data_IF_913887974051
#
_entry.id   IF_913887974051
#
_cell.length_a   1.000
_cell.length_b   1.000
_cell.length_c   1.000
_cell.angle_alpha   90.00
_cell.angle_beta   90.00
_cell.angle_gamma   90.00
#
_symmetry.space_group_name_H-M   'P 1'
#
loop_
_entity.id
_entity.type
_entity.pdbx_description
1 polymer ?
#
# COMPACT_ATOMS: atom_id res chain seq x y z
N UNK A 1 -42.40 -63.95 22.48
CA UNK A 1 -43.85 -63.54 21.42
C UNK A 1 -42.81 -63.52 20.16
N UNK A 2 -42.95 -64.47 18.91
CA UNK A 2 -42.71 -64.13 17.49
C UNK A 2 -41.51 -64.30 17.41
N UNK A 3 -40.60 -65.88 16.69
CA UNK A 3 -40.85 -66.18 15.48
C UNK A 3 -39.93 -65.84 14.55
N UNK A 4 -38.86 -67.37 14.51
CA UNK A 4 -38.51 -67.94 13.60
C UNK A 4 -37.68 -66.86 12.40
N UNK A 5 -36.55 -67.32 12.07
CA UNK A 5 -36.32 -67.61 9.91
C UNK A 5 -35.12 -67.23 9.73
N UNK A 6 -34.28 -68.21 9.33
CA UNK A 6 -33.83 -68.23 8.13
C UNK A 6 -33.04 -67.10 6.88
N UNK A 7 -31.68 -67.21 7.23
CA UNK A 7 -30.96 -67.54 5.44
C UNK A 7 -30.83 -66.27 4.36
N UNK A 8 -29.97 -66.05 4.31
CA UNK A 8 -28.67 -66.29 3.16
C UNK A 8 -28.58 -65.03 1.67
N UNK A 9 -27.37 -64.84 1.58
CA UNK A 9 -26.98 -64.91 0.64
C UNK A 9 -26.46 -63.42 -0.92
N UNK A 10 -25.54 -63.21 -0.60
CA UNK A 10 -25.02 -62.50 -1.93
C UNK A 10 -25.25 -60.74 -2.63
N UNK A 11 -24.32 -60.71 -3.34
CA UNK A 11 -23.26 -59.98 -2.94
C UNK A 11 -23.29 -58.63 -3.24
N UNK A 12 -22.34 -57.54 -3.01
CA UNK A 12 -22.98 -56.25 -4.03
C UNK A 12 -21.11 -55.49 -4.29
N UNK A 13 -20.86 -55.66 -4.87
CA UNK A 13 -19.95 -55.02 -6.09
C UNK A 13 -18.69 -54.53 -5.69
N UNK A 14 -17.63 -54.63 -5.47
CA UNK A 14 -16.37 -53.71 -5.37
C UNK A 14 -16.32 -52.88 -6.50
N UNK A 15 -16.79 -51.47 -6.30
CA UNK A 15 -16.54 -50.56 -7.25
C UNK A 15 -15.33 -49.62 -6.76
N UNK A 16 -14.05 -49.57 -7.32
CA UNK A 16 -13.20 -48.42 -7.24
C UNK A 16 -13.69 -47.44 -7.12
N UNK A 17 -13.97 -46.47 -6.47
CA UNK A 17 -14.03 -45.04 -6.45
C UNK A 17 -12.44 -45.03 -6.44
N UNK A 18 -12.29 -43.97 -7.56
CA UNK A 18 -11.14 -43.27 -7.97
C UNK A 18 -10.75 -41.95 -6.60
N UNK A 19 -10.74 -41.81 -5.78
CA UNK A 19 -10.33 -41.00 -4.99
C UNK A 19 -9.90 -39.67 -5.52
N UNK A 20 -10.69 -39.31 -6.62
CA UNK A 20 -10.33 -37.38 -6.90
C UNK A 20 -9.95 -36.59 -5.51
N UNK A 21 -8.70 -36.85 -5.32
CA UNK A 21 -8.48 -35.74 -4.24
C UNK A 21 -8.64 -34.63 -5.04
N UNK A 22 -9.81 -33.52 -4.55
CA UNK A 22 -10.16 -32.81 -4.93
C UNK A 22 -8.83 -31.56 -4.07
N UNK A 23 -8.15 -31.52 -4.76
CA UNK A 23 -7.37 -29.96 -3.88
C UNK A 23 -8.39 -29.20 -3.86
N UNK A 24 -8.87 -29.03 -2.63
CA UNK A 24 -9.76 -27.61 -2.57
C UNK A 24 -8.95 -26.68 -2.61
N UNK A 25 -8.79 -25.56 -3.55
CA UNK A 25 -8.27 -24.10 -3.38
C UNK A 25 -9.10 -23.69 -2.71
N UNK A 26 -8.46 -22.86 -1.29
CA UNK A 26 -9.11 -22.59 -0.57
C UNK A 26 -9.87 -21.33 -0.81
N UNK A 27 -11.07 -21.30 -1.03
CA UNK A 27 -12.46 -20.02 -1.62
C UNK A 27 -11.41 -18.77 -1.10
N UNK A 28 -11.00 -17.90 -1.77
CA UNK A 28 -10.36 -16.57 -1.43
C UNK A 28 -11.62 -16.08 -0.76
N UNK A 29 -11.38 -16.08 0.64
CA UNK A 29 -12.43 -14.79 0.86
C UNK A 29 -12.30 -13.26 0.70
N UNK A 30 -13.31 -12.77 0.25
CA UNK A 30 -13.06 -11.65 -0.25
C UNK A 30 -12.48 -10.79 0.74
N UNK A 31 -11.26 -10.42 1.53
CA UNK A 31 -10.49 -9.66 2.09
C UNK A 31 -11.02 -8.03 2.66
N UNK A 32 -11.20 -7.98 3.65
CA UNK A 32 -12.00 -6.86 4.63
C UNK A 32 -11.19 -5.57 3.81
N UNK A 33 -11.63 -4.44 2.90
CA UNK A 33 -11.16 -3.49 2.48
C UNK A 33 -10.54 -2.85 3.96
N UNK A 34 -9.23 -2.02 4.27
CA UNK A 34 -9.33 -0.52 5.01
C UNK A 34 -10.74 0.52 4.41
N UNK A 35 -11.08 0.28 5.50
CA UNK A 35 -12.36 1.91 5.19
C UNK A 35 -12.09 3.08 4.43
N UNK A 36 -10.61 3.16 4.81
CA UNK A 36 -9.26 4.49 4.72
C UNK A 36 -8.44 4.47 3.91
N UNK A 37 -7.52 4.48 2.72
CA UNK A 37 -6.20 4.33 2.67
C UNK A 37 -5.32 4.72 3.58
N UNK A 38 -4.00 4.71 3.56
CA UNK A 38 -3.54 5.43 4.35
C UNK A 38 -3.03 6.33 4.25
N UNK A 39 -2.69 6.86 3.17
CA UNK A 39 -2.52 8.04 2.61
C UNK A 39 -2.97 8.26 1.32
N UNK A 40 -3.22 9.62 0.77
CA UNK A 40 -3.70 10.14 -0.52
C UNK A 40 -2.44 10.28 -1.06
N UNK A 41 -2.25 9.44 -2.17
CA UNK A 41 -1.36 9.99 -3.17
C UNK A 41 -1.46 10.53 -4.53
N UNK A 42 -1.87 11.72 -3.70
CA UNK A 42 -2.08 13.19 -4.87
C UNK A 42 -0.89 13.56 -4.71
N UNK A 43 -0.32 13.99 -5.97
CA UNK A 43 1.23 14.63 -6.81
C UNK A 43 1.01 15.73 -5.93
N UNK A 44 2.26 16.27 -5.50
CA UNK A 44 2.28 17.29 -5.25
C UNK A 44 1.67 17.92 -3.94
N UNK A 45 0.10 17.24 -3.84
CA UNK A 45 -0.32 17.43 -2.43
C UNK A 45 0.06 18.66 -1.45
N UNK A 46 -0.38 19.32 -0.49
CA UNK A 46 0.44 20.33 0.36
C UNK A 46 1.84 21.21 -0.02
N UNK A 47 1.94 20.67 -1.29
CA UNK A 47 3.68 21.74 -1.74
C UNK A 47 2.57 23.17 -2.30
N UNK A 48 4.09 24.16 -2.16
CA UNK A 48 3.69 25.51 -2.83
C UNK A 48 2.85 25.64 -3.95
N UNK A 49 2.46 26.47 -4.57
CA UNK A 49 1.44 26.55 -5.98
C UNK A 49 2.52 26.50 -6.75
N UNK A 50 3.80 27.73 -6.86
CA UNK A 50 4.80 27.18 -7.41
C UNK A 50 5.73 26.26 -7.39
N UNK A 51 5.81 25.59 -6.52
CA UNK A 51 6.72 24.29 -6.70
C UNK A 51 5.79 23.14 -7.38
N UNK A 52 4.35 23.02 -6.99
CA UNK A 52 3.65 22.53 -7.94
C UNK A 52 3.37 22.18 -9.56
N UNK A 53 4.06 23.74 -9.80
CA UNK A 53 3.69 24.19 -11.36
C UNK A 53 2.58 24.70 -11.68
N UNK A 54 2.62 25.40 -12.86
CA UNK A 54 1.62 26.08 -13.18
C UNK A 54 0.26 26.03 -13.63
N UNK A 55 0.77 24.05 -14.10
CA UNK A 55 -0.90 23.22 -14.31
C UNK A 55 -1.54 23.16 -13.19
N UNK A 56 -1.04 23.25 -12.09
CA UNK A 56 -1.93 23.31 -11.09
C UNK A 56 -2.69 24.03 -10.40
N UNK A 57 -2.57 25.50 -11.15
CA UNK A 57 -2.97 26.90 -10.79
C UNK A 57 -4.49 26.97 -11.03
N UNK A 58 -4.97 25.75 -11.70
CA UNK A 58 -6.83 25.40 -11.98
C UNK A 58 -7.33 24.62 -11.73
N UNK A 59 -8.10 25.06 -10.54
CA UNK A 59 -8.74 23.75 -9.94
C UNK A 59 -9.60 22.94 -10.66
N UNK A 60 -8.49 21.00 -10.32
CA UNK A 60 -9.31 20.27 -10.44
C UNK A 60 -9.42 19.02 -9.97
N UNK A 61 -10.04 17.79 -10.42
CA UNK A 61 -10.35 16.26 -10.23
C UNK A 61 -8.95 15.71 -10.21
N UNK A 62 -8.02 15.51 -9.36
CA UNK A 62 -6.80 14.57 -9.31
C UNK A 62 -7.42 13.18 -8.70
N UNK A 63 -7.27 12.32 -9.53
CA UNK A 63 -7.14 10.63 -9.34
C UNK A 63 -5.47 10.06 -8.86
N UNK A 64 -6.04 9.42 -7.66
CA UNK A 64 -4.70 8.58 -7.80
C UNK A 64 -5.00 6.92 -6.95
N UNK A 65 -4.19 6.12 -7.63
CA UNK A 65 -4.12 4.50 -7.24
C UNK A 65 -4.13 4.32 -5.62
N UNK A 66 -4.81 3.64 -4.76
CA UNK A 66 -4.65 3.32 -3.76
C UNK A 66 -4.23 2.23 -3.27
N UNK A 67 -4.91 1.22 -4.17
CA UNK A 67 -5.16 -0.21 -4.01
C UNK A 67 -4.99 -0.81 -5.55
N UNK A 68 -4.61 -2.14 -5.52
CA UNK A 68 -4.63 -3.09 -6.61
C UNK A 68 -5.00 -4.31 -6.28
N UNK A 69 -5.82 -5.02 -6.90
CA UNK A 69 -6.50 -6.74 -6.63
C UNK A 69 -6.57 -7.53 -8.08
N UNK A 70 -5.86 -8.41 -8.14
CA UNK A 70 -6.12 -9.04 -8.73
C UNK A 70 -6.97 -10.19 -9.40
N UNK A 71 -8.07 -10.01 -9.89
CA UNK A 71 -9.75 -10.85 -10.06
C UNK A 71 -8.75 -11.84 -11.05
N UNK A 72 -8.89 -13.10 -10.32
CA UNK A 72 -8.87 -14.42 -11.35
C UNK A 72 -9.78 -15.07 -12.29
N UNK A 73 -10.01 -14.45 -13.88
CA UNK A 73 -10.61 -14.88 -14.38
C UNK A 73 -10.81 -16.36 -14.89
N UNK A 74 -9.33 -17.26 -14.58
CA UNK A 74 -9.27 -18.39 -14.71
C UNK A 74 -7.75 -18.57 -14.62
N UNK A 75 -7.30 -20.63 -15.16
CA UNK A 75 -6.16 -20.94 -15.11
C UNK A 75 -6.61 -21.71 -16.61
N UNK A 76 -5.37 -21.71 -17.23
CA UNK A 76 -5.38 -22.92 -18.39
C UNK A 76 -3.49 -23.74 -18.11
N UNK A 77 -3.92 -24.76 -17.84
CA UNK A 77 -2.69 -25.13 -17.93
C UNK A 77 -2.61 -26.75 -19.02
N UNK A 78 -1.81 -26.83 -19.52
CA UNK A 78 -1.70 -28.14 -20.51
C UNK A 78 -0.15 -28.47 -20.38
N UNK A 79 -0.32 -29.82 -20.52
CA UNK A 79 1.52 -30.07 -20.69
C UNK A 79 1.91 -30.83 -21.69
N UNK A 80 2.68 -30.92 -22.34
CA UNK A 80 3.07 -31.66 -23.57
C UNK A 80 3.82 -33.36 -23.14
N UNK A 81 2.88 -34.16 -23.24
CA UNK A 81 3.00 -35.38 -22.73
C UNK A 81 4.16 -36.27 -24.45
N UNK A 82 4.26 -35.82 -25.41
CA UNK A 82 4.81 -36.34 -26.19
C UNK A 82 6.02 -36.49 -26.26
N UNK A 83 6.69 -37.05 -27.28
CA UNK A 83 8.67 -37.03 -27.45
C UNK A 83 9.04 -35.91 -28.13
N UNK A 84 8.24 -35.08 -28.64
CA UNK A 84 8.33 -34.27 -29.84
C UNK A 84 8.62 -32.46 -29.23
N UNK A 85 8.63 -31.68 -29.53
CA UNK A 85 8.46 -29.97 -29.12
C UNK A 85 6.81 -30.14 -30.44
N UNK A 86 6.13 -29.62 -29.57
CA UNK A 86 4.72 -29.28 -30.15
C UNK A 86 4.24 -27.52 -29.45
N UNK A 87 4.39 -27.14 -30.64
CA UNK A 87 3.33 -25.36 -30.98
C UNK A 87 2.09 -26.01 -29.74
N UNK A 88 1.88 -25.37 -28.94
CA UNK A 88 0.52 -25.02 -28.15
C UNK A 88 -0.10 -23.29 -28.36
N UNK A 89 -1.36 -23.63 -28.40
CA UNK A 89 -2.06 -22.35 -28.61
C UNK A 89 -3.40 -22.40 -27.15
N UNK A 90 -3.59 -21.87 -26.34
CA UNK A 90 -4.16 -22.19 -24.96
C UNK A 90 -5.96 -20.81 -25.83
N UNK A 91 -6.86 -21.17 -25.46
CA UNK A 91 -7.76 -20.37 -25.84
C UNK A 91 -8.56 -19.55 -24.60
N UNK A 92 -9.04 -18.54 -24.19
CA UNK A 92 -10.45 -18.50 -23.31
C UNK A 92 -11.38 -18.88 -23.19
N UNK A 93 -12.57 -19.83 -22.80
CA UNK A 93 -13.73 -20.67 -23.13
C UNK A 93 -14.50 -19.71 -22.56
N UNK A 94 -14.55 -19.15 -21.94
CA UNK A 94 -16.20 -18.42 -21.41
C UNK A 94 -15.54 -17.06 -21.11
N UNK A 95 -16.31 -15.75 -22.11
CA UNK A 95 -16.17 -14.32 -21.49
C UNK A 95 -16.17 -13.82 -20.26
N UNK A 96 -15.63 -13.29 -19.35
CA UNK A 96 -15.74 -12.58 -18.51
C UNK A 96 -15.84 -10.93 -18.42
N UNK A 97 -16.90 -10.20 -17.66
CA UNK A 97 -16.78 -8.72 -18.02
C UNK A 97 -17.52 -8.20 -15.99
N UNK A 98 -15.54 -7.62 -15.60
CA UNK A 98 -16.26 -6.84 -14.40
C UNK A 98 -16.80 -5.02 -15.04
N UNK A 99 -17.23 -4.85 -13.98
CA UNK A 99 -18.10 -2.99 -14.19
C UNK A 99 -16.91 -2.77 -12.62
N UNK A 100 -17.42 -1.33 -12.84
CA UNK A 100 -17.07 -0.31 -11.82
C UNK A 100 -17.94 -0.26 -10.66
N UNK A 101 -17.81 -0.25 -9.34
CA UNK A 101 -18.67 -0.17 -8.23
C UNK A 101 -17.86 0.85 -7.41
N UNK A 102 -18.68 2.26 -7.38
CA UNK A 102 -18.31 2.78 -6.35
C UNK A 102 -19.25 3.00 -5.51
N UNK A 103 -18.74 3.35 -4.19
CA UNK A 103 -20.39 4.06 -3.18
C UNK A 103 -20.69 5.66 -3.46
N UNK A 104 -20.42 6.06 -4.56
CA UNK A 104 -21.23 7.65 -4.50
C UNK A 104 -22.31 7.48 -6.27
N UNK A 105 -23.47 8.07 -5.48
CA UNK A 105 -24.30 8.16 -6.58
C UNK A 105 -23.55 9.06 -7.66
N UNK A 106 -22.47 9.92 -7.40
CA UNK A 106 -22.31 10.90 -8.93
C UNK A 106 -21.46 10.32 -9.77
N UNK A 107 -22.25 10.55 -10.73
CA UNK A 107 -21.38 10.41 -11.75
C UNK A 107 -20.07 10.83 -12.09
N UNK A 108 -19.55 9.76 -12.50
CA UNK A 108 -18.03 10.67 -13.03
C UNK A 108 -18.24 11.87 -13.77
N UNK A 109 -17.74 13.01 -13.33
CA UNK A 109 -17.80 14.27 -13.85
C UNK A 109 -17.13 14.06 -15.46
N UNK A 110 -18.55 14.65 -16.43
CA UNK A 110 -18.66 14.50 -17.78
C UNK A 110 -17.73 16.32 -18.02
N UNK A 111 -16.95 16.22 -18.65
CA UNK A 111 -16.39 17.52 -19.15
C UNK A 111 -14.94 18.42 -18.61
N UNK A 112 -13.81 17.33 -18.03
CA UNK A 112 -12.85 17.99 -17.63
C UNK A 112 -11.37 17.14 -18.19
N UNK A 113 -10.51 18.11 -18.21
CA UNK A 113 -9.26 17.48 -18.96
C UNK A 113 -8.60 16.39 -18.27
N UNK A 114 -8.99 15.89 -17.13
CA UNK A 114 -8.72 14.71 -16.51
C UNK A 114 -9.63 13.84 -16.03
N UNK A 115 -9.70 12.54 -16.21
CA UNK A 115 -10.84 11.94 -16.16
C UNK A 115 -9.71 10.47 -15.14
N UNK A 116 -10.57 9.56 -14.11
CA UNK A 116 -9.98 8.30 -14.01
C UNK A 116 -9.89 7.60 -14.67
N UNK A 117 -10.09 7.49 -16.20
CA UNK A 117 -9.39 6.80 -17.46
C UNK A 117 -7.91 7.57 -17.86
N UNK A 118 -7.85 8.83 -17.87
CA UNK A 118 -6.62 9.28 -18.14
C UNK A 118 -5.37 8.91 -17.25
N UNK A 119 -5.94 9.42 -15.75
CA UNK A 119 -4.83 9.61 -14.41
C UNK A 119 -4.64 8.50 -14.16
N UNK A 120 -5.33 7.24 -13.97
CA UNK A 120 -5.46 6.09 -13.29
C UNK A 120 -5.52 4.66 -14.42
N UNK A 121 -5.70 4.85 -15.38
CA UNK A 121 -6.00 3.60 -16.70
C UNK A 121 -7.81 3.28 -16.26
N UNK A 122 -8.65 3.64 -15.27
CA UNK A 122 -9.73 3.29 -15.13
C UNK A 122 -10.57 2.66 -16.50
N UNK A 123 -11.10 1.15 -16.57
CA UNK A 123 -12.05 0.91 -18.05
C UNK A 123 -13.65 1.01 -17.24
N UNK A 124 -14.69 1.54 -17.82
CA UNK A 124 -15.64 1.34 -17.11
C UNK A 124 -16.27 -0.07 -17.36
N UNK A 125 -15.73 -1.22 -18.09
CA UNK A 125 -15.66 -2.53 -18.62
C UNK A 125 -14.38 -3.24 -19.01
N UNK A 126 -14.02 -4.16 -18.22
CA UNK A 126 -12.58 -4.96 -18.82
C UNK A 126 -12.75 -6.59 -18.55
N UNK A 127 -12.70 -7.10 -19.38
CA UNK A 127 -12.59 -8.39 -19.35
C UNK A 127 -12.37 -9.14 -20.36
N UNK A 128 -11.74 -11.07 -20.49
CA UNK A 128 -11.45 -11.53 -21.44
C UNK A 128 -12.74 -12.05 -22.78
N UNK A 129 -12.07 -11.76 -23.80
CA UNK A 129 -13.60 -12.31 -24.98
C UNK A 129 -13.75 -13.52 -25.25
N UNK A 130 -14.41 -14.62 -25.67
CA UNK A 130 -14.80 -15.59 -25.68
C UNK A 130 -13.71 -16.13 -26.89
N UNK A 131 -12.64 -16.93 -27.06
CA UNK A 131 -11.45 -17.65 -27.72
C UNK A 131 -10.44 -16.45 -28.03
N UNK A 132 -10.05 -15.41 -27.53
CA UNK A 132 -9.12 -14.86 -27.06
C UNK A 132 -8.10 -15.92 -26.87
N UNK A 133 -6.71 -16.01 -27.22
CA UNK A 133 -5.52 -16.83 -27.32
C UNK A 133 -4.52 -16.36 -26.47
N UNK A 134 -3.60 -17.46 -25.47
CA UNK A 134 -2.35 -17.34 -25.17
C UNK A 134 -1.20 -17.81 -26.46
N UNK A 135 0.13 -17.91 -26.79
CA UNK A 135 0.84 -18.32 -27.40
C UNK A 135 0.76 -17.73 -29.06
N UNK A 136 1.09 -18.50 -30.04
CA UNK A 136 1.66 -19.85 -30.24
C UNK A 136 3.05 -19.82 -29.07
N UNK A 137 3.28 -21.06 -27.93
CA UNK A 137 4.51 -21.46 -27.16
C UNK A 137 4.74 -22.95 -27.77
N UNK A 138 6.46 -22.97 -27.98
CA UNK A 138 6.34 -24.25 -28.81
C UNK A 138 7.02 -24.66 -26.73
N UNK A 139 6.46 -25.83 -26.62
CA UNK A 139 6.51 -26.92 -25.44
C UNK A 139 7.50 -28.17 -26.03
N UNK A 140 8.84 -28.25 -25.10
CA UNK A 140 9.66 -29.35 -24.98
C UNK A 140 9.05 -30.73 -24.43
N UNK A 141 9.16 -31.89 -24.89
CA UNK A 141 8.90 -33.41 -24.36
C UNK A 141 8.88 -33.19 -22.25
N UNK A 142 8.06 -33.38 -21.87
CA UNK A 142 7.36 -33.01 -20.20
C UNK A 142 7.55 -31.32 -19.81
N UNK A 143 7.44 -30.57 -20.39
CA UNK A 143 7.20 -29.78 -20.27
C UNK A 143 5.88 -29.31 -20.08
N UNK A 144 5.65 -27.95 -19.33
CA UNK A 144 3.85 -27.98 -19.20
C UNK A 144 4.13 -26.20 -19.43
N UNK A 145 2.88 -25.92 -20.02
CA UNK A 145 2.49 -24.16 -19.98
C UNK A 145 1.42 -24.26 -18.93
N UNK A 146 1.16 -22.83 -18.01
CA UNK A 146 0.35 -22.37 -17.24
C UNK A 146 0.12 -21.17 -17.37
N UNK A 147 -1.14 -20.47 -17.94
CA UNK A 147 -1.57 -19.14 -17.58
C UNK A 147 -2.74 -18.86 -16.40
N UNK A 148 -2.42 -17.43 -15.85
CA UNK A 148 -3.28 -17.25 -14.93
C UNK A 148 -3.92 -16.28 -15.68
N UNK A 149 -4.95 -15.74 -15.75
CA UNK A 149 -5.55 -14.54 -16.45
C UNK A 149 -6.84 -13.87 -16.09
N UNK A 150 -6.78 -12.84 -15.87
CA UNK A 150 -8.56 -12.00 -15.29
C UNK A 150 -7.57 -10.21 -15.37
N UNK A 151 -8.74 -9.93 -14.60
CA UNK A 151 -8.69 -8.52 -14.45
C UNK A 151 -8.09 -7.80 -13.31
N UNK A 152 -6.89 -6.81 -13.34
CA UNK A 152 -6.61 -6.02 -12.02
C UNK A 152 -7.91 -4.90 -11.94
N UNK A 153 -8.28 -4.57 -10.34
CA UNK A 153 -9.56 -4.45 -10.13
C UNK A 153 -8.08 -2.90 -9.50
N UNK A 154 -8.76 -1.85 -9.32
CA UNK A 154 -8.06 -0.66 -8.72
C UNK A 154 -8.90 -0.07 -7.69
N UNK A 155 -8.23 0.38 -6.72
CA UNK A 155 -8.87 1.02 -5.70
C UNK A 155 -8.16 2.53 -5.86
N UNK A 156 -9.15 3.26 -6.07
CA UNK A 156 -8.43 4.62 -6.08
C UNK A 156 -9.64 6.04 -5.25
N UNK A 157 -8.22 6.86 -5.18
CA UNK A 157 -9.24 8.25 -4.52
C UNK A 157 -9.20 9.34 -5.43
N UNK A 158 -10.02 9.81 -5.64
CA UNK A 158 -9.94 11.28 -6.37
C UNK A 158 -10.84 12.59 -5.24
N UNK A 159 -9.77 13.72 -5.48
CA UNK A 159 -9.71 15.20 -4.98
C UNK A 159 -10.12 16.54 -5.69
N UNK A 160 -10.66 17.09 -5.24
CA UNK A 160 -10.79 17.97 -6.50
C UNK A 160 -9.80 18.90 -5.52
N UNK A 161 -8.77 19.58 -6.06
CA UNK A 161 -7.28 20.03 -5.17
C UNK A 161 -7.26 21.49 -6.49
N UNK A 162 -6.81 22.07 -5.57
CA UNK A 162 -6.76 23.95 -6.38
C UNK A 162 -5.37 24.48 -5.23
N UNK A 163 -5.27 25.55 -6.07
CA UNK A 163 -4.15 26.71 -4.57
C UNK A 163 -5.54 27.64 -3.94
N UNK A 164 -4.53 27.37 -2.86
CA UNK A 164 -5.42 28.29 -1.30
C UNK A 164 -4.28 28.52 -1.29
N UNK A 165 -4.24 29.92 -1.04
CA UNK A 165 -2.90 31.18 -0.50
C UNK A 165 -1.89 30.29 -0.35
N UNK A 166 -1.00 29.62 -1.69
CA UNK A 166 -0.11 29.36 -2.37
C UNK A 166 -0.01 27.76 -1.62
N UNK A 167 -0.86 27.11 -1.46
CA UNK A 167 -0.74 25.66 -0.74
C UNK A 167 -1.71 24.72 -1.91
N UNK A 168 -1.12 23.96 -2.51
CA UNK A 168 -1.74 22.99 -3.25
C UNK A 168 -2.44 21.91 -2.34
N UNK A 169 -4.53 22.21 -1.96
CA UNK A 169 -4.72 21.37 -1.48
C UNK A 169 -5.94 20.71 -1.93
N UNK A 170 -7.31 20.39 -1.29
CA UNK A 170 -7.90 20.04 -1.52
C UNK A 170 -9.20 21.07 -1.23
N UNK A 171 -10.10 21.88 -2.17
CA UNK A 171 -10.90 22.40 -2.07
C UNK A 171 -12.04 22.36 -1.36
N UNK A 172 -12.37 23.50 -0.18
CA UNK A 172 -13.57 23.57 0.61
C UNK A 172 -14.98 23.36 -0.30
N UNK A 173 -15.64 22.40 0.45
CA UNK A 173 -16.79 22.05 -0.28
C UNK A 173 -16.68 20.63 -1.20
N UNK A 174 -15.87 20.93 -1.45
CA UNK A 174 -15.21 19.31 -2.17
C UNK A 174 -14.87 17.82 -1.04
N UNK A 175 -15.08 16.97 -1.56
CA UNK A 175 -15.53 15.61 -0.50
C UNK A 175 -14.86 14.88 -1.42
N UNK A 176 -13.84 14.39 -0.56
CA UNK A 176 -12.82 13.16 -1.08
C UNK A 176 -13.59 12.19 -1.84
N UNK A 177 -13.50 11.50 -3.58
CA UNK A 177 -14.51 10.33 -3.81
C UNK A 177 -13.05 9.19 -3.28
N UNK A 178 -14.03 8.13 -2.98
CA UNK A 178 -13.61 6.71 -3.40
C UNK A 178 -14.16 5.79 -4.05
N UNK A 179 -13.68 5.52 -4.50
CA UNK A 179 -14.20 4.07 -6.01
C UNK A 179 -13.07 2.86 -6.26
N UNK A 180 -13.76 1.74 -6.81
CA UNK A 180 -13.12 0.81 -7.35
C UNK A 180 -13.22 0.56 -9.14
N UNK A 181 -12.45 0.15 -9.65
CA UNK A 181 -13.02 -0.16 -11.43
C UNK A 181 -12.17 -0.87 -11.92
N UNK A 182 -12.32 -2.36 -12.49
CA UNK A 182 -11.40 -2.36 -14.19
C UNK A 182 -10.52 -1.64 -14.48
N UNK A 183 -9.32 -2.03 -14.39
CA UNK A 183 -8.52 -1.05 -15.87
C UNK A 183 -7.63 -1.65 -16.48
N UNK A 184 -6.93 -2.85 -15.85
CA UNK A 184 -6.12 -3.61 -16.85
C UNK A 184 -6.58 -5.23 -17.15
N UNK A 185 -6.00 -5.82 -17.98
CA UNK A 185 -6.37 -7.35 -17.88
C UNK A 185 -5.22 -7.89 -17.86
N UNK A 186 -4.74 -9.31 -16.88
CA UNK A 186 -3.41 -9.64 -17.13
C UNK A 186 -3.51 -11.18 -17.17
N UNK A 187 -2.58 -11.60 -17.86
CA UNK A 187 -1.74 -12.67 -18.41
C UNK A 187 -0.55 -13.16 -18.03
N UNK A 188 -0.33 -14.18 -16.88
CA UNK A 188 0.78 -14.21 -16.53
C UNK A 188 0.68 -16.17 -17.03
N UNK A 189 2.24 -16.07 -17.46
CA UNK A 189 2.73 -17.07 -18.17
C UNK A 189 3.53 -17.82 -17.75
N UNK A 190 3.28 -19.29 -17.36
CA UNK A 190 4.49 -19.91 -16.80
C UNK A 190 4.85 -20.77 -17.68
N UNK A 191 6.22 -21.34 -17.78
CA UNK A 191 6.39 -22.67 -18.52
C UNK A 191 7.21 -23.42 -17.48
N UNK A 192 6.46 -24.34 -16.99
CA UNK A 192 7.16 -25.69 -15.91
C UNK A 192 8.14 -26.65 -17.03
N UNK A 193 9.22 -26.37 -17.04
CA UNK A 193 10.48 -27.18 -17.59
C UNK A 193 10.00 -28.98 -16.87
N UNK A 194 10.39 -29.92 -17.82
CA UNK A 194 10.45 -31.19 -17.08
C UNK A 194 11.02 -31.41 -16.09
N UNK A 195 12.17 -30.56 -15.27
CA UNK A 195 12.57 -30.86 -14.02
C UNK A 195 12.11 -30.18 -12.98
N UNK A 196 10.78 -29.75 -13.40
CA UNK A 196 9.92 -28.80 -12.47
C UNK A 196 10.26 -27.39 -12.38
N UNK A 197 11.78 -26.94 -12.69
CA UNK A 197 12.05 -25.39 -12.72
C UNK A 197 11.44 -24.65 -13.39
N UNK A 198 11.01 -23.42 -13.10
CA UNK A 198 9.90 -22.67 -13.64
C UNK A 198 10.54 -21.60 -14.81
N UNK A 199 10.26 -21.52 -15.69
CA UNK A 199 10.85 -20.10 -16.62
C UNK A 199 9.21 -19.40 -16.83
N UNK A 200 9.67 -18.19 -16.49
CA UNK A 200 8.35 -16.71 -16.51
C UNK A 200 8.64 -16.53 -17.68
N UNK A 201 7.23 -16.46 -18.57
CA UNK A 201 7.57 -15.35 -19.80
C UNK A 201 6.26 -14.43 -19.89
N UNK A 202 6.82 -13.21 -20.41
CA UNK A 202 6.14 -12.18 -20.05
C UNK A 202 5.27 -11.74 -21.25
N UNK A 203 4.13 -11.89 -21.49
CA UNK A 203 3.25 -11.47 -22.90
C UNK A 203 2.76 -10.06 -22.16
N UNK A 204 3.08 -9.21 -22.17
CA UNK A 204 2.65 -7.49 -21.52
C UNK A 204 2.19 -7.88 -20.12
N UNK A 205 2.98 -7.94 -18.74
CA UNK A 205 2.70 -8.34 -17.70
C UNK A 205 2.59 -7.10 -16.64
N UNK A 206 1.87 -6.37 -16.18
CA UNK A 206 1.76 -5.86 -15.02
C UNK A 206 2.19 -6.18 -14.14
N UNK A 207 3.15 -6.05 -13.35
CA UNK A 207 3.90 -6.76 -12.41
C UNK A 207 2.98 -6.97 -11.10
N UNK A 208 3.09 -9.03 -11.39
CA UNK A 208 2.53 -9.57 -10.12
C UNK A 208 3.47 -9.60 -9.60
N UNK A 209 2.90 -9.38 -7.98
CA UNK A 209 2.88 -9.72 -7.03
C UNK A 209 2.48 -10.74 -6.12
N UNK A 210 3.18 -12.01 -6.84
CA UNK A 210 2.25 -13.30 -6.39
C UNK A 210 1.92 -13.69 -5.06
N UNK A 211 0.52 -13.43 -4.53
CA UNK A 211 -0.04 -13.26 -3.40
C UNK A 211 -1.86 -12.96 -3.06
N UNK A 212 -2.40 -13.97 -2.47
CA UNK A 212 -3.38 -13.63 -2.69
C UNK A 212 -3.82 -12.23 -2.08
N UNK A 213 -3.98 -10.76 -2.55
CA UNK A 213 -4.34 -9.66 -2.17
C UNK A 213 -3.69 -9.30 -0.93
N UNK A 214 -2.73 -8.56 -1.02
CA UNK A 214 -2.20 -7.99 0.32
C UNK A 214 -3.14 -7.54 1.49
N UNK A 215 -2.43 -8.54 2.75
CA UNK A 215 -3.55 -8.04 3.62
C UNK A 215 -3.21 -7.17 4.63
N UNK A 216 -4.26 -6.64 5.31
CA UNK A 216 -4.20 -5.49 6.13
C UNK A 216 -3.17 -6.79 7.63
N UNK A 217 -2.33 -5.92 8.46
CA UNK A 217 -1.27 -6.90 9.59
C UNK A 217 -2.53 -6.10 10.60
N UNK A 218 -2.72 -5.40 10.84
CA UNK A 218 -3.87 -5.55 11.91
C UNK A 218 -4.23 -3.41 11.94
N UNK A 219 -5.77 -3.32 12.44
CA UNK A 219 -6.20 -2.10 12.67
C UNK A 219 -7.17 -2.00 11.59
N UNK A 220 -7.87 -0.54 12.33
CA UNK A 220 -8.53 0.23 11.54
C UNK A 220 -7.52 1.18 11.54
N UNK A 221 -7.92 1.09 9.55
CA UNK A 221 -6.95 2.54 8.94
C UNK A 221 -7.85 3.54 8.42
N UNK A 222 -7.64 4.35 9.97
CA UNK A 222 -8.30 5.82 10.19
C UNK A 222 -7.25 6.46 9.57
N UNK A 223 -7.04 7.71 9.23
CA UNK A 223 -6.07 8.97 8.99
C UNK A 223 -6.37 9.59 10.41
N UNK A 224 -6.57 8.67 11.56
CA UNK A 224 -7.20 8.83 12.77
C UNK A 224 -5.56 9.41 13.43
N UNK A 225 -5.11 10.28 13.44
CA UNK A 225 -4.53 11.45 14.57
C UNK A 225 -4.29 10.38 16.13
N UNK A 226 -2.79 10.08 15.49
CA UNK A 226 -1.99 9.06 16.45
C UNK A 226 -2.42 8.06 17.13
N UNK A 227 -2.17 6.76 17.08
CA UNK A 227 -2.57 5.75 18.14
C UNK A 227 -1.58 6.46 19.65
N UNK A 228 -2.72 6.45 20.95
CA UNK A 228 -2.61 6.30 21.85
C UNK A 228 -0.89 5.78 22.40
N UNK A 229 -0.12 6.59 21.85
CA UNK A 229 1.40 6.13 22.28
C UNK A 229 1.80 6.21 23.70
N UNK A 230 1.00 6.16 24.53
CA UNK A 230 1.24 5.76 25.95
C UNK A 230 1.92 4.47 25.57
N UNK A 231 2.06 3.44 24.75
CA UNK A 231 2.46 1.99 24.95
C UNK A 231 3.75 2.25 24.09
N UNK A 232 3.72 3.08 23.57
CA UNK A 232 5.33 3.05 22.28
C UNK A 232 6.40 3.70 23.36
N UNK A 233 6.45 4.45 24.01
CA UNK A 233 6.95 4.97 25.44
C UNK A 233 7.39 4.53 26.01
N UNK A 234 8.94 4.31 26.05
CA UNK A 234 9.57 3.47 26.98
C UNK A 234 10.46 4.90 27.29
N UNK A 235 10.40 5.26 28.72
CA UNK A 235 11.42 6.46 28.94
C UNK A 235 12.92 5.78 29.22
N UNK A 236 13.30 4.31 29.53
CA UNK A 236 14.83 3.41 29.55
C UNK A 236 15.32 3.55 28.28
N UNK A 237 15.47 3.47 27.21
CA UNK A 237 15.48 3.76 26.17
C UNK A 237 15.38 5.19 25.40
N UNK A 238 14.03 5.57 25.20
CA UNK A 238 13.61 6.61 24.65
C UNK A 238 15.06 8.04 24.65
N UNK A 239 15.36 8.55 24.28
CA UNK A 239 16.33 9.62 23.94
C UNK A 239 15.61 10.78 23.08
N UNK A 240 15.86 12.11 23.89
CA UNK A 240 15.68 13.68 23.03
C UNK A 240 16.80 13.62 21.87
N UNK A 241 16.40 13.39 20.32
CA UNK A 241 16.60 14.05 19.67
C UNK A 241 16.57 15.70 19.12
N UNK A 242 17.82 16.14 19.37
CA UNK A 242 17.89 17.54 18.93
C UNK A 242 17.40 18.11 17.59
N UNK A 243 17.10 19.37 17.34
CA UNK A 243 17.35 19.16 15.78
C UNK A 243 18.59 19.97 15.35
N UNK A 244 19.04 19.23 13.99
CA UNK A 244 20.00 19.25 13.51
C UNK A 244 20.28 20.63 12.59
N UNK A 245 19.17 20.96 12.68
CA UNK A 245 19.92 22.67 12.16
C UNK A 245 19.07 23.77 12.87
N UNK A 246 19.50 25.19 13.05
CA UNK A 246 18.82 26.06 14.08
C UNK A 246 17.72 26.40 13.04
N UNK A 247 16.34 26.60 14.13
CA UNK A 247 15.24 26.71 13.78
C UNK A 247 14.52 27.80 13.09
N UNK A 248 13.92 27.96 11.84
CA UNK A 248 13.77 28.75 11.07
C UNK A 248 11.95 29.73 11.97
N UNK A 249 13.06 30.68 12.91
CA UNK A 249 12.23 31.53 13.51
C UNK A 249 11.98 32.67 13.06
N UNK A 250 9.93 33.18 13.06
CA UNK A 250 9.90 34.61 12.53
C UNK A 250 10.90 35.14 13.43
N UNK A 251 11.05 36.62 13.39
CA UNK A 251 11.68 37.41 13.81
C UNK A 251 11.13 38.22 14.73
N UNK A 252 9.51 38.35 14.42
CA UNK A 252 8.46 38.81 14.92
C UNK A 252 7.89 38.10 16.31
N UNK A 253 8.32 36.77 16.33
CA UNK A 253 7.77 35.85 17.16
C UNK A 253 8.70 36.67 18.61
N UNK A 254 8.37 36.37 19.94
CA UNK A 254 8.58 36.59 21.17
C UNK A 254 9.85 35.37 21.61
N UNK A 255 10.57 36.04 22.03
CA UNK A 255 11.64 34.94 22.74
C UNK A 255 11.08 34.89 24.01
N UNK A 256 11.48 34.07 24.96
CA UNK A 256 10.89 33.33 26.36
C UNK A 256 12.21 34.31 26.85
N UNK A 257 11.06 34.78 28.54
CA UNK A 257 11.15 35.52 29.22
C UNK A 257 11.60 37.40 28.87
N UNK A 258 11.00 37.55 27.22
CA UNK A 258 10.63 38.71 26.90
C UNK A 258 9.49 39.40 27.47
N UNK A 259 9.80 41.18 27.48
CA UNK A 259 7.94 41.28 28.15
C UNK A 259 6.82 41.57 27.16
N UNK A 260 5.99 40.87 27.67
CA UNK A 260 4.57 40.90 26.77
C UNK A 260 4.49 41.67 26.21
N UNK A 261 4.13 42.15 24.75
CA UNK A 261 3.46 43.27 23.91
C UNK A 261 1.90 43.44 24.78
N UNK A 262 1.59 44.70 24.50
CA UNK A 262 0.11 45.22 25.60
C UNK A 262 -1.45 44.81 24.36
N UNK A 263 -1.77 43.71 25.23
CA UNK A 263 -2.88 42.84 24.67
C UNK A 263 -2.39 41.84 23.62
N UNK A 264 -1.46 41.63 23.70
CA UNK A 264 -1.28 39.91 22.59
C UNK A 264 -1.83 38.78 23.43
N UNK A 265 -2.44 37.80 22.90
CA UNK A 265 -2.79 36.87 23.26
C UNK A 265 -2.61 35.48 22.19
N UNK A 266 -1.96 35.78 21.90
CA UNK A 266 -1.55 34.63 20.32
C UNK A 266 -0.37 33.48 21.18
N UNK A 267 -0.48 32.25 20.66
CA UNK A 267 0.64 31.68 20.99
C UNK A 267 1.84 31.18 20.08
N UNK A 268 2.90 31.35 20.16
CA UNK A 268 3.97 31.37 19.18
C UNK A 268 5.12 30.15 19.30
N UNK A 269 5.53 29.73 18.18
CA UNK A 269 6.45 28.62 18.16
C UNK A 269 7.24 28.61 19.13
N UNK A 270 8.26 27.32 19.79
CA UNK A 270 8.68 28.21 20.57
C UNK A 270 10.13 26.75 20.04
N UNK A 271 10.09 25.71 20.07
CA UNK A 271 11.12 24.76 19.74
C UNK A 271 9.79 23.14 19.06
N UNK A 272 11.09 22.35 18.54
CA UNK A 272 10.86 21.06 18.09
C UNK A 272 12.11 19.99 18.93
N UNK A 273 11.55 18.74 19.25
CA UNK A 273 12.63 17.53 19.01
C UNK A 273 11.52 16.36 18.79
N UNK A 274 12.83 15.16 18.28
CA UNK A 274 12.12 14.14 18.41
C UNK A 274 12.68 13.07 19.21
N UNK A 275 12.08 11.88 19.76
CA UNK A 275 12.47 10.86 19.99
C UNK A 275 12.60 9.57 19.60
N UNK A 276 13.99 8.99 19.63
CA UNK A 276 14.06 7.89 19.50
C UNK A 276 14.29 6.83 19.93
N UNK A 277 14.21 5.55 19.56
CA UNK A 277 14.11 4.77 18.34
C UNK A 277 13.00 5.27 17.67
N UNK A 278 12.76 5.62 16.43
CA UNK A 278 11.88 5.42 15.25
C UNK A 278 10.88 4.44 15.57
N UNK A 279 9.56 3.88 15.09
CA UNK A 279 8.86 2.81 15.41
C UNK A 279 7.96 2.23 14.04
N UNK A 280 7.80 0.87 14.06
CA UNK A 280 7.28 0.38 12.49
C UNK A 280 5.90 0.71 12.61
N UNK A 281 5.13 1.37 11.96
CA UNK A 281 3.62 1.67 11.25
C UNK A 281 3.66 0.55 10.72
N UNK A 282 2.75 -0.71 11.02
CA UNK A 282 2.49 -1.89 10.13
C UNK A 282 1.49 -1.32 9.03
N UNK A 283 2.05 -1.52 7.69
CA UNK A 283 0.83 -1.45 6.48
C UNK A 283 0.50 -2.78 6.24
N UNK A 284 0.81 -3.15 5.21
CA UNK A 284 0.41 -4.41 4.51
C UNK A 284 1.30 -5.37 4.15
N UNK A 285 0.14 -6.74 4.17
CA UNK A 285 1.81 -8.13 3.88
C UNK A 285 0.94 -9.05 2.49
N UNK A 286 2.31 -9.08 2.19
CA UNK A 286 1.81 -10.00 0.97
C UNK A 286 2.43 -11.00 1.17
N UNK A 287 1.94 -12.51 0.66
CA UNK A 287 2.45 -14.27 1.05
C UNK A 287 2.86 -14.80 -0.49
N UNK A 288 3.89 -15.64 -0.40
CA UNK A 288 3.96 -16.03 -1.57
C UNK A 288 4.92 -17.64 -1.03
N UNK A 289 4.91 -18.44 -1.74
CA UNK A 289 4.78 -19.76 -1.88
C UNK A 289 5.72 -20.03 -3.55
N UNK A 290 7.65 -20.44 -2.98
CA UNK A 290 7.89 -21.16 -4.24
C UNK A 290 7.75 -22.85 -4.28
N UNK A 291 6.84 -23.11 -5.39
CA UNK A 291 5.98 -23.95 -5.29
C UNK A 291 6.98 -25.25 -6.79
N UNK A 292 8.06 -24.48 -7.05
CA UNK A 292 8.95 -24.70 -7.88
C UNK A 292 9.73 -25.88 -7.54
N UNK A 293 10.59 -26.91 -8.02
CA UNK A 293 11.70 -27.90 -7.52
C UNK A 293 13.06 -26.94 -7.53
N UNK A 294 13.01 -25.59 -8.33
CA UNK A 294 14.49 -24.91 -8.45
C UNK A 294 14.22 -23.49 -7.17
N UNK A 295 15.58 -22.77 -7.57
CA UNK A 295 15.31 -22.08 -6.78
C UNK A 295 14.79 -20.71 -7.80
N UNK A 296 14.33 -19.62 -6.74
CA UNK A 296 13.08 -18.69 -7.64
C UNK A 296 13.41 -17.61 -6.69
N UNK A 297 13.62 -16.62 -7.83
CA UNK A 297 13.48 -15.03 -7.44
C UNK A 297 12.55 -14.09 -7.50
N UNK A 298 12.20 -14.07 -5.94
CA UNK A 298 10.67 -14.12 -5.97
C UNK A 298 11.06 -12.06 -5.87
N UNK A 299 10.12 -11.13 -6.84
CA UNK A 299 9.97 -9.46 -6.81
C UNK A 299 9.08 -9.20 -6.05
N UNK A 300 8.97 -8.92 -4.99
CA UNK A 300 7.68 -8.27 -4.77
C UNK A 300 7.21 -7.16 -4.72
N UNK A 301 6.19 -6.78 -5.14
CA UNK A 301 5.95 -5.31 -5.24
C UNK A 301 4.37 -4.75 -4.39
N UNK A 302 4.35 -3.49 -3.99
CA UNK A 302 3.16 -2.94 -3.26
C UNK A 302 1.59 -2.99 -3.83
N UNK A 303 0.64 -3.67 -3.70
CA UNK A 303 -0.35 -3.76 -3.80
C UNK A 303 -1.28 -2.52 -3.56
N UNK A 304 -0.77 -2.25 -2.26
CA UNK A 304 -1.73 -1.07 -1.61
C UNK A 304 -0.60 0.02 -1.64
N UNK A 305 -1.06 1.21 -1.06
CA UNK A 305 -0.46 2.85 -0.70
C UNK A 305 -0.23 2.22 0.91
N UNK A 306 0.88 2.95 1.15
CA UNK A 306 1.40 3.06 2.60
C UNK A 306 1.96 4.38 2.68
N UNK A 307 2.02 5.28 3.88
CA UNK A 307 2.50 6.25 3.93
C UNK A 307 1.74 6.81 5.36
N UNK A 308 1.89 8.03 5.52
CA UNK A 308 1.54 8.99 6.75
C UNK A 308 1.49 10.10 6.45
N UNK A 309 0.97 10.65 7.40
CA UNK A 309 0.97 12.67 7.36
C UNK A 309 0.78 12.77 9.01
N UNK A 310 1.79 13.60 9.23
CA UNK A 310 1.96 14.59 10.74
C UNK A 310 0.80 15.51 10.60
N UNK A 311 -0.84 15.28 11.40
CA UNK A 311 -1.53 16.10 11.90
C UNK A 311 -1.55 16.63 13.15
N UNK A 312 -0.81 17.27 13.55
CA UNK A 312 -0.55 17.90 14.91
C UNK A 312 -1.83 19.17 15.57
N UNK A 313 -1.92 19.14 16.62
CA UNK A 313 -2.61 19.95 17.06
C UNK A 313 -1.80 21.37 17.64
N UNK A 314 -2.34 22.31 17.41
CA UNK A 314 -1.64 23.63 17.52
C UNK A 314 -2.47 24.76 18.21
N UNK A 315 -1.65 25.47 19.55
CA UNK A 315 -2.60 26.40 19.40
C UNK A 315 -2.53 28.19 18.55
N UNK A 316 -1.32 27.84 17.93
CA UNK A 316 -0.45 28.94 17.01
C UNK A 316 -1.33 28.78 16.08
N UNK A 317 -2.05 29.36 15.24
CA UNK A 317 -3.10 29.34 14.60
C UNK A 317 -2.57 30.10 13.00
N UNK A 318 -0.85 30.35 13.24
CA UNK A 318 -0.39 30.31 11.67
C UNK A 318 -0.44 29.03 11.11
N UNK A 319 0.39 28.92 9.96
CA UNK A 319 0.77 27.64 9.12
C UNK A 319 -0.60 27.18 8.83
N UNK A 320 -1.83 27.93 8.83
CA UNK A 320 -3.26 26.98 9.04
C UNK A 320 -3.08 25.55 9.92
N UNK A 321 -3.01 25.72 11.28
CA UNK A 321 -2.75 24.97 12.26
C UNK A 321 -1.94 23.77 12.00
N UNK A 322 -0.83 23.75 11.30
CA UNK A 322 0.47 23.13 11.06
C UNK A 322 1.43 23.80 11.96
N UNK A 323 2.31 23.12 12.01
CA UNK A 323 3.93 23.30 12.67
C UNK A 323 4.67 23.92 11.59
N UNK A 324 5.61 24.97 12.19
CA UNK A 324 6.65 25.89 11.81
C UNK A 324 7.37 24.66 10.45
N UNK A 325 7.53 25.80 9.34
CA UNK A 325 7.98 25.05 7.62
C UNK A 325 9.37 25.05 8.26
N UNK A 326 9.89 24.07 7.67
CA UNK A 326 11.37 23.31 8.17
C UNK A 326 11.51 23.01 9.34
N UNK A 327 10.81 22.27 10.45
CA UNK A 327 10.49 21.80 11.67
C UNK A 327 10.70 21.07 11.72
N UNK A 328 9.82 20.40 11.26
CA UNK A 328 9.90 18.40 10.99
C UNK A 328 11.04 18.20 10.34
N UNK A 329 11.65 18.81 9.40
CA UNK A 329 12.83 18.40 8.64
C UNK A 329 14.13 18.47 9.31
N UNK A 330 13.76 19.84 10.28
CA UNK A 330 15.10 19.26 11.40
C UNK A 330 15.25 18.30 12.20
N UNK A 331 14.18 17.34 12.21
CA UNK A 331 14.62 16.34 13.21
C UNK A 331 14.43 15.41 12.71
N UNK A 332 14.38 15.01 11.11
CA UNK A 332 14.33 14.35 10.94
C UNK A 332 13.06 13.55 10.05
N UNK A 333 11.93 14.43 10.38
CA UNK A 333 10.76 13.67 9.85
C UNK A 333 9.96 14.71 8.26
N UNK A 334 8.81 13.99 8.19
CA UNK A 334 8.25 15.29 7.03
C UNK A 334 6.77 15.24 7.40
N UNK A 335 6.42 16.28 6.78
CA UNK A 335 4.71 16.29 6.80
C UNK A 335 4.11 15.32 6.22
N UNK A 336 4.09 14.58 5.16
CA UNK A 336 3.42 13.67 4.28
C UNK A 336 4.48 12.69 3.46
N UNK A 337 4.63 11.68 4.09
CA UNK A 337 5.19 10.16 2.80
C UNK A 337 3.94 9.33 2.27
N UNK A 338 4.38 8.65 1.42
CA UNK A 338 3.73 7.60 1.06
C UNK A 338 4.45 6.90 0.17
N UNK A 339 4.20 5.60 -0.21
CA UNK A 339 5.06 4.92 -0.70
C UNK A 339 3.92 3.87 -1.97
N UNK A 340 3.87 4.60 -3.43
CA UNK A 340 2.84 4.32 -4.14
C UNK A 340 2.71 2.56 -4.43
N UNK A 341 1.63 2.11 -5.26
CA UNK A 341 1.17 1.22 -5.05
C UNK A 341 2.13 0.77 -6.82
N UNK A 342 2.54 -0.39 -6.72
CA UNK A 342 3.48 -1.11 -7.77
C UNK A 342 5.13 -0.29 -7.58
N UNK A 343 5.19 0.02 -6.33
CA UNK A 343 6.36 0.35 -5.83
C UNK A 343 7.33 -1.12 -5.99
N UNK A 344 8.26 -1.63 -6.40
CA UNK A 344 9.11 -2.56 -6.63
C UNK A 344 10.02 -2.44 -5.41
N UNK A 345 9.98 -3.91 -4.50
CA UNK A 345 10.58 -4.20 -3.38
C UNK A 345 12.03 -5.23 -3.76
N UNK A 346 12.54 -4.83 -2.77
CA UNK A 346 14.09 -5.60 -3.34
C UNK A 346 14.05 -7.32 -3.36
N UNK A 347 14.58 -8.12 -3.96
CA UNK A 347 13.83 -9.58 -4.22
C UNK A 347 14.76 -10.43 -3.61
N UNK A 348 13.91 -11.57 -3.41
CA UNK A 348 13.95 -12.13 -2.47
C UNK A 348 14.29 -13.88 -3.08
N UNK A 349 15.95 -14.54 -2.80
CA UNK A 349 15.88 -15.64 -3.17
C UNK A 349 14.96 -16.86 -2.49
N UNK A 350 14.04 -17.48 -3.17
CA UNK A 350 13.73 -18.00 -2.16
C UNK A 350 14.19 -20.26 -2.92
N UNK A 351 14.40 -21.17 -1.93
CA UNK A 351 14.75 -22.37 -2.26
C UNK A 351 13.49 -23.15 -2.01
N UNK A 352 13.73 -23.93 -3.01
CA UNK A 352 12.29 -24.98 -3.42
C UNK A 352 11.65 -25.06 -2.05
N UNK A 353 10.23 -24.97 -1.71
CA UNK A 353 9.08 -25.12 -1.30
C UNK A 353 9.69 -23.67 0.24
N UNK A 354 10.24 -23.19 -0.20
CA UNK A 354 10.24 -22.01 0.37
C UNK A 354 8.72 -20.97 0.58
N UNK A 355 8.53 -20.66 1.87
CA UNK A 355 7.38 -19.61 1.64
C UNK A 355 7.62 -18.67 1.90
N UNK A 356 7.61 -17.17 1.50
CA UNK A 356 7.71 -15.54 2.16
C UNK A 356 6.68 -14.59 2.57
N UNK A 357 6.66 -14.31 3.43
CA UNK A 357 5.68 -13.17 4.07
C UNK A 357 6.14 -11.72 3.75
N UNK A 358 5.86 -10.95 3.17
CA UNK A 358 6.77 -9.64 2.86
C UNK A 358 5.62 -8.65 3.31
N UNK A 359 5.99 -7.99 4.50
CA UNK A 359 5.45 -7.00 5.68
C UNK A 359 5.83 -5.49 5.26
N UNK A 360 5.51 -4.77 4.68
CA UNK A 360 5.75 -3.31 4.93
C UNK A 360 4.47 -2.52 5.02
N UNK A 361 5.63 -1.24 5.61
CA UNK A 361 4.88 0.40 6.24
C UNK A 361 5.44 0.92 6.18
N UNK A 362 5.10 2.12 7.29
CA UNK A 362 5.87 3.28 7.66
C UNK A 362 6.37 3.73 8.85
N UNK A 363 8.20 4.26 8.72
CA UNK A 363 8.48 4.47 9.07
C UNK A 363 8.16 6.14 10.52
N UNK A 364 7.80 5.89 11.22
CA UNK A 364 7.47 7.11 11.89
C UNK A 364 8.24 7.32 13.31
N UNK A 365 8.27 8.79 13.16
CA UNK A 365 9.11 9.48 14.44
C UNK A 365 8.19 10.15 15.36
N UNK A 366 8.78 10.26 16.94
CA UNK A 366 7.84 10.94 17.66
C UNK A 366 8.30 12.31 18.06
N UNK A 367 7.24 13.26 18.07
CA UNK A 367 7.52 14.56 17.49
C UNK A 367 7.02 15.34 19.00
N UNK A 368 8.06 15.90 19.69
CA UNK A 368 7.50 16.77 20.68
C UNK A 368 8.01 18.09 20.18
N UNK A 369 6.93 19.02 20.57
CA UNK A 369 6.55 20.75 19.83
C UNK A 369 5.82 21.47 21.36
N UNK A 370 6.64 22.71 21.33
CA UNK A 370 6.05 23.37 22.16
C UNK A 370 6.22 24.98 21.43
N UNK A 371 5.20 25.52 22.21
CA UNK A 371 4.32 26.72 22.03
C UNK A 371 4.50 27.27 23.59
N UNK A 372 4.63 28.82 22.96
CA UNK A 372 5.10 29.76 24.02
C UNK A 372 3.46 31.15 24.34
N UNK A 373 3.25 31.66 25.25
CA UNK A 373 2.17 32.88 25.42
C UNK A 373 2.66 33.60 26.60
N UNK A 374 2.63 34.69 26.93
CA UNK A 374 2.03 35.92 27.52
C UNK A 374 1.59 34.59 29.25
N UNK A 375 2.50 35.08 29.96
CA UNK A 375 2.43 34.38 31.19
C UNK A 375 1.92 35.41 32.21
N UNK A 376 1.29 35.06 33.40
CA UNK A 376 0.89 36.27 34.33
C UNK A 376 1.73 36.78 35.23
N UNK A 377 3.21 36.80 34.91
CA UNK A 377 4.44 37.19 35.14
C UNK A 377 4.62 38.62 34.05
N UNK A 378 3.84 38.77 33.34
CA UNK A 378 3.90 39.43 32.03
C UNK A 378 4.83 39.26 30.99
N UNK A 379 5.60 38.37 31.18
CA UNK A 379 7.11 38.11 30.16
C UNK A 379 5.87 36.64 29.25
N UNK A 380 6.56 36.94 28.06
CA UNK A 380 6.76 35.47 27.53
C UNK A 380 6.99 34.44 28.12
N UNK A 381 6.53 33.13 28.70
CA UNK A 381 7.11 32.08 30.22
C UNK A 381 5.97 31.53 30.07
N UNK A 382 4.62 31.66 29.65
CA UNK A 382 3.63 30.31 29.41
C UNK A 382 3.76 29.27 28.22
N UNK A 383 4.50 27.92 28.80
CA UNK A 383 4.55 27.16 27.57
C UNK A 383 3.48 26.36 27.27
N UNK A 384 2.66 25.63 26.33
CA UNK A 384 2.32 24.64 25.90
C UNK A 384 3.03 23.52 25.78
N UNK A 385 3.01 22.28 25.94
CA UNK A 385 4.04 21.24 25.70
C UNK A 385 3.08 20.14 24.72
N UNK A 386 3.26 20.38 23.66
CA UNK A 386 3.01 19.04 22.72
C UNK A 386 3.58 17.61 22.35
N UNK A 387 3.75 16.69 23.55
CA UNK A 387 4.43 15.66 23.81
C UNK A 387 3.80 13.99 22.53
N UNK A 388 4.62 13.95 21.97
CA UNK A 388 4.26 12.63 21.45
C UNK A 388 3.26 12.79 20.08
N UNK A 389 3.09 13.89 19.61
CA UNK A 389 2.95 13.61 18.10
C UNK A 389 3.41 12.50 17.08
N UNK A 390 2.89 11.97 15.99
CA UNK A 390 4.18 11.67 15.28
C UNK A 390 3.85 11.91 13.49
N UNK A 391 4.92 11.59 12.53
CA UNK A 391 5.49 11.79 11.78
C UNK A 391 6.20 11.10 10.88
N UNK A 392 5.91 11.04 9.53
CA UNK A 392 6.78 9.21 8.52
C UNK A 392 7.95 9.94 8.87
N UNK A 393 9.07 9.22 8.63
CA UNK A 393 10.75 9.58 8.86
C UNK A 393 11.08 8.30 7.42
N UNK A 394 10.49 8.05 6.87
CA UNK A 394 10.95 6.82 6.05
C UNK A 394 9.84 5.59 5.95
N UNK A 395 10.31 4.35 5.51
CA UNK A 395 9.86 3.19 5.04
C UNK A 395 10.12 2.27 5.29
N UNK A 396 9.60 0.83 5.78
CA UNK A 396 10.03 -0.46 6.50
C UNK A 396 9.67 -1.30 5.17
N UNK A 397 10.43 -2.40 4.81
CA UNK A 397 9.51 -3.35 4.65
C UNK A 397 10.65 -5.02 4.67
N UNK A 398 9.81 -5.99 5.69
CA UNK A 398 10.86 -7.40 5.90
C UNK A 398 9.73 -8.46 5.41
N UNK A 399 10.77 -8.92 4.41
CA UNK A 399 10.18 -10.33 4.14
C UNK A 399 10.78 -11.65 5.39
N UNK A 400 10.01 -12.26 5.75
CA UNK A 400 9.66 -13.58 6.82
C UNK A 400 9.83 -14.81 5.60
N UNK A 401 10.73 -15.32 5.51
CA UNK A 401 10.97 -16.46 4.49
C UNK A 401 10.91 -17.67 5.78
N UNK A 402 10.22 -19.10 5.46
CA UNK A 402 9.96 -19.94 6.48
C UNK A 402 10.46 -21.20 5.55
N UNK A 403 11.09 -21.67 6.07
CA UNK A 403 11.81 -23.49 5.07
C UNK A 403 10.75 -24.63 5.60
N UNK A 404 10.68 -25.19 4.98
CA UNK A 404 10.02 -27.03 4.90
C UNK A 404 9.52 -27.45 6.20
N UNK A 405 10.83 -27.23 6.78
CA UNK A 405 11.64 -27.44 8.11
C UNK A 405 10.94 -26.33 9.25
N UNK A 406 9.88 -25.74 9.06
CA UNK A 406 9.32 -24.23 9.76
C UNK A 406 10.79 -23.61 10.12
N UNK A 407 11.77 -23.91 10.07
CA UNK A 407 13.12 -22.68 10.21
C UNK A 407 12.74 -21.05 9.23
N UNK A 408 12.67 -20.07 10.27
CA UNK A 408 12.73 -19.14 9.44
C UNK A 408 13.77 -17.89 9.63
N UNK A 409 14.07 -17.41 8.47
CA UNK A 409 14.85 -15.83 8.24
C UNK A 409 14.18 -15.08 7.81
N UNK A 410 14.82 -13.50 8.52
CA UNK A 410 14.01 -12.45 8.35
C UNK A 410 15.37 -11.22 7.33
N UNK A 411 14.57 -10.88 6.04
CA UNK A 411 15.11 -9.99 4.71
C UNK A 411 14.70 -8.68 5.14
N UNK A 412 15.15 -7.65 5.19
CA UNK A 412 15.18 -6.50 4.78
C UNK A 412 15.38 -5.97 2.92
N UNK A 413 13.59 -5.69 3.20
CA UNK A 413 13.29 -5.76 1.61
C UNK A 413 13.36 -4.19 1.23
N UNK A 414 13.28 -3.30 2.25
CA UNK A 414 12.78 -1.67 1.76
C UNK A 414 13.97 -1.42 0.17
N UNK A 415 13.65 -0.90 -0.46
CA UNK A 415 14.16 -0.07 -1.50
C UNK A 415 14.42 1.12 -0.71
N UNK A 416 16.31 1.17 -1.03
CA UNK A 416 17.14 2.31 -0.40
C UNK A 416 16.13 3.82 -0.74
N UNK A 417 15.54 3.91 -1.99
CA UNK A 417 14.94 5.63 -2.22
C UNK A 417 13.80 5.79 -1.04
N UNK A 418 13.32 4.46 -0.94
CA UNK A 418 12.39 4.43 -0.21
C UNK A 418 13.00 4.50 2.07
N UNK A 419 13.94 4.11 2.35
CA UNK A 419 14.41 3.24 3.54
C UNK A 419 14.49 5.15 4.75
N UNK A 420 15.02 5.88 4.11
CA UNK A 420 15.03 6.98 4.90
C UNK A 420 14.71 8.11 3.90
N UNK A 421 14.75 8.75 4.35
CA UNK A 421 14.01 10.57 4.26
C UNK A 421 15.35 11.52 3.14
N UNK A 422 15.40 11.85 2.13
CA UNK A 422 14.48 12.09 1.70
C UNK A 422 13.47 11.24 0.32
N UNK A 423 12.30 10.94 0.72
CA UNK A 423 12.09 9.74 -0.22
C UNK A 423 10.69 10.65 -1.20
N UNK A 424 10.61 10.03 -2.78
CA UNK A 424 10.23 10.51 -3.78
C UNK A 424 8.74 11.27 -3.60
N UNK A 425 8.13 10.94 -3.37
CA UNK A 425 7.00 11.44 -2.52
C UNK A 425 6.83 11.81 -1.62
N UNK A 426 7.67 12.57 -0.78
CA UNK A 426 7.39 13.55 0.36
C UNK A 426 6.69 14.98 0.28
N UNK A 427 6.29 15.09 0.78
CA UNK A 427 5.56 16.78 1.23
C UNK A 427 6.28 17.45 2.63
N UNK A 428 7.70 18.08 2.01
CA UNK A 428 8.37 19.30 3.31
C UNK A 428 7.03 20.56 3.37
N UNK A 429 6.93 21.17 4.09
CA UNK A 429 6.56 22.74 4.34
C UNK A 429 7.28 23.43 3.80
#
# INVERSE_FOLDING_TARGET
MHIKGLRALAPLTATAAMATAAFIAPAAQAASIPPMPQAYPITNLYKSCSAAGEDNATPEWHFAETGRRYLSDGTLQFKNTTDQEVPYTASVETGTNHKIEANSKAAMPSGWDTTAKSDIGLKLSNGWQEKETFGPITLKPGESFRVEYGVVEKDFISMFVGCNDDRLENLPGANVIRGKGPAERYAFAYIIKADGSISDLAMEIPSRSPGANSKPIEGNYTSVSGPSLEKIADPKKDEIMQPSEDLQRDPSWPKEGETCESGDSSWYPLDITAVTPSFRKPGYSTDFLNWSKGDYEYAPVTDFVVGAEHSPYTNWQGNRGDIPKGWLESVGAVKRAYMPVGTELEHVDLAPGERVRVEYGTTMTRINYREIHCGKDGKYSLTSNYKQTTAPSGFWAEATITGKDGSTRTEDVTPEEYRDLPVPTQTIY
#
